data_IF_336772891680
#
_entry.id   IF_336772891680
#
_cell.length_a   1.000
_cell.length_b   1.000
_cell.length_c   1.000
_cell.angle_alpha   90.00
_cell.angle_beta   90.00
_cell.angle_gamma   90.00
#
_symmetry.space_group_name_H-M   'P 1'
#
loop_
_entity.id
_entity.type
_entity.pdbx_description
1 polymer ?
#
# COMPACT_ATOMS: atom_id res chain seq x y z
N UNK A 1 1.20 7.94 -12.74
CA UNK A 1 -0.06 7.38 -12.34
C UNK A 1 0.15 7.98 -10.78
N UNK A 2 -0.83 8.68 -10.30
CA UNK A 2 -0.89 9.63 -8.76
C UNK A 2 -1.05 8.37 -7.81
N UNK A 3 -0.54 9.12 -6.71
CA UNK A 3 -0.38 7.94 -5.63
C UNK A 3 -1.78 8.98 -4.76
N UNK A 4 -2.32 7.30 -4.15
CA UNK A 4 -3.72 7.86 -3.25
C UNK A 4 -3.41 7.86 -1.87
N UNK A 5 -3.46 8.92 -1.12
CA UNK A 5 -3.61 9.35 -0.01
C UNK A 5 -4.20 8.05 0.78
N UNK A 6 -4.07 7.51 2.20
CA UNK A 6 -4.79 6.47 2.95
C UNK A 6 -4.34 7.00 4.39
N UNK A 7 -5.80 7.20 5.13
CA UNK A 7 -5.84 7.46 6.89
C UNK A 7 -4.83 6.72 7.30
N UNK A 8 -4.70 6.53 8.37
CA UNK A 8 -3.78 6.04 9.73
C UNK A 8 -4.18 4.68 9.53
N UNK A 9 -3.57 3.76 10.53
CA UNK A 9 -3.93 2.41 10.35
C UNK A 9 -4.58 1.94 11.74
N UNK A 10 -5.17 1.45 11.90
CA UNK A 10 -5.60 0.00 11.14
C UNK A 10 -6.67 0.47 9.64
N UNK A 11 -7.30 1.75 9.60
CA UNK A 11 -8.10 2.08 8.81
C UNK A 11 -7.27 1.67 7.43
N UNK A 12 -6.17 2.54 7.46
CA UNK A 12 -5.48 2.66 5.91
C UNK A 12 -4.94 1.32 5.24
N UNK A 13 -4.89 -0.06 5.81
CA UNK A 13 -4.19 -1.14 5.57
C UNK A 13 -5.68 -1.97 5.45
N UNK A 14 -6.70 -1.51 5.22
CA UNK A 14 -7.90 -1.86 5.13
C UNK A 14 -8.37 -1.20 3.67
N UNK A 15 -8.34 0.00 3.94
CA UNK A 15 -8.49 0.54 2.45
C UNK A 15 -7.28 -0.21 1.37
N UNK A 16 -6.07 -0.03 1.44
CA UNK A 16 -5.64 -0.79 0.59
C UNK A 16 -5.66 -2.15 -0.12
N UNK A 17 -5.88 -3.06 1.05
CA UNK A 17 -6.11 -4.39 1.28
C UNK A 17 -7.42 -4.48 -0.09
N UNK A 18 -8.67 -3.65 0.41
CA UNK A 18 -9.54 -3.49 -0.58
C UNK A 18 -9.56 -3.21 -2.07
N UNK A 19 -8.81 -2.02 -1.95
CA UNK A 19 -8.55 -1.60 -3.26
C UNK A 19 -7.66 -2.41 -4.01
N UNK A 20 -6.32 -3.30 -3.57
CA UNK A 20 -5.95 -4.02 -4.78
C UNK A 20 -7.04 -5.02 -4.77
N UNK A 21 -7.79 -5.95 -4.20
CA UNK A 21 -8.33 -7.01 -3.74
C UNK A 21 -9.63 -6.51 -5.26
N UNK A 22 -10.09 -5.60 -5.22
CA UNK A 22 -11.98 -4.80 -5.86
C UNK A 22 -11.10 -4.55 -7.16
N UNK A 23 -10.11 -3.80 -7.24
CA UNK A 23 -9.65 -3.05 -8.60
C UNK A 23 -8.73 -4.14 -9.12
N UNK A 24 -8.21 -4.83 -8.56
CA UNK A 24 -6.89 -5.62 -9.02
C UNK A 24 -5.56 -4.99 -10.15
N UNK A 25 -5.08 -3.86 -9.91
CA UNK A 25 -4.24 -2.53 -10.64
C UNK A 25 -3.09 -3.23 -10.97
N UNK A 26 -2.48 -3.45 -12.17
CA UNK A 26 -1.49 -3.99 -12.36
C UNK A 26 -0.10 -3.18 -11.63
N UNK A 27 -0.49 -1.83 -11.48
CA UNK A 27 0.56 -1.32 -10.50
C UNK A 27 -0.67 -0.20 -9.50
N UNK A 28 -0.12 0.21 -8.07
CA UNK A 28 -0.68 1.03 -7.46
C UNK A 28 0.32 1.65 -6.46
N UNK A 29 0.08 3.15 -6.59
CA UNK A 29 0.76 3.65 -5.72
C UNK A 29 -0.27 4.53 -4.18
N UNK A 30 0.42 4.47 -2.57
CA UNK A 30 -0.60 4.46 -1.93
C UNK A 30 0.93 5.76 -1.22
N UNK A 31 0.20 6.81 -0.44
CA UNK A 31 0.95 7.50 0.84
C UNK A 31 0.39 7.53 1.95
N UNK A 32 1.30 6.92 2.37
CA UNK A 32 0.95 6.08 4.25
C UNK A 32 1.57 7.47 5.22
N UNK A 33 0.20 7.66 6.32
CA UNK A 33 0.87 8.83 7.23
C UNK A 33 1.76 8.56 8.81
N UNK A 34 1.75 6.60 8.55
CA UNK A 34 2.20 6.09 9.48
C UNK A 34 3.26 4.59 9.45
N UNK A 35 4.39 4.19 9.99
CA UNK A 35 4.83 3.41 10.02
C UNK A 35 4.26 2.20 9.97
N UNK A 36 3.56 1.96 11.08
CA UNK A 36 2.63 0.80 10.84
C UNK A 36 1.88 0.42 9.97
N UNK A 37 1.28 1.16 9.08
CA UNK A 37 0.63 0.74 8.12
C UNK A 37 1.57 0.16 6.72
N UNK A 38 3.14 0.70 7.02
CA UNK A 38 4.21 0.14 6.40
C UNK A 38 4.46 -1.32 6.30
N UNK A 39 4.48 -1.63 8.14
CA UNK A 39 4.77 -2.44 8.34
C UNK A 39 3.45 -3.45 8.06
N UNK A 40 2.14 -3.52 8.33
CA UNK A 40 0.91 -4.57 7.43
C UNK A 40 1.30 -4.67 6.18
N UNK A 41 1.19 -3.41 5.28
CA UNK A 41 1.04 -3.54 3.91
C UNK A 41 2.23 -4.92 3.47
N UNK A 42 3.42 -4.37 3.88
CA UNK A 42 4.49 -5.30 3.68
C UNK A 42 4.08 -7.22 3.99
N UNK A 43 3.64 -7.11 4.76
CA UNK A 43 2.89 -8.28 4.63
C UNK A 43 2.11 -9.12 3.82
N UNK A 44 1.06 -8.21 3.98
CA UNK A 44 -0.43 -8.26 3.20
C UNK A 44 -0.47 -8.07 2.02
N UNK A 45 0.36 -7.20 1.43
CA UNK A 45 0.15 -7.64 -0.33
C UNK A 45 0.73 -8.42 -0.67
N UNK A 46 2.16 -9.29 -0.48
CA UNK A 46 2.53 -10.38 -1.14
C UNK A 46 1.73 -11.21 -0.91
N UNK A 47 0.80 -11.56 -0.09
CA UNK A 47 -0.23 -12.68 0.16
C UNK A 47 -1.47 -12.55 -0.45
N UNK A 48 -1.33 -11.21 -1.33
CA UNK A 48 -2.52 -11.20 -2.00
C UNK A 48 -1.95 -10.91 -3.56
N UNK A 49 -0.64 -11.30 -3.74
CA UNK A 49 -0.03 -11.36 -5.42
C UNK A 49 0.17 -10.19 -5.58
N UNK A 50 1.09 -9.50 -5.09
CA UNK A 50 1.58 -8.48 -4.91
C UNK A 50 3.05 -8.00 -4.55
N UNK A 51 4.14 -7.41 -5.56
CA UNK A 51 5.78 -7.04 -4.94
C UNK A 51 5.26 -5.49 -4.39
N UNK A 52 6.12 -5.41 -3.10
CA UNK A 52 5.77 -4.17 -2.73
C UNK A 52 7.41 -3.61 -2.57
N UNK A 53 7.45 -1.95 -2.82
CA UNK A 53 8.62 -0.87 -2.61
C UNK A 53 8.22 0.14 -1.62
N UNK A 54 9.18 0.50 -0.40
CA UNK A 54 8.37 1.76 0.06
C UNK A 54 9.71 2.32 0.47
N UNK A 55 9.39 3.83 0.47
CA UNK A 55 10.02 4.82 0.14
C UNK A 55 9.14 5.56 1.34
N UNK A 56 10.58 6.40 2.24
CA UNK A 56 10.34 7.07 3.21
C UNK A 56 10.06 8.86 2.37
N UNK A 57 9.93 9.20 2.81
CA UNK A 57 9.26 10.76 2.57
C UNK A 57 9.43 11.93 3.78
N UNK A 58 9.95 11.61 4.48
CA UNK A 58 9.61 12.74 6.00
C UNK A 58 8.83 11.88 7.16
N UNK A 59 7.83 12.42 6.99
CA UNK A 59 6.85 11.91 7.96
C UNK A 59 5.88 11.03 7.19
N UNK A 60 5.64 10.84 6.23
CA UNK A 60 5.09 9.98 5.08
C UNK A 60 5.61 8.55 4.42
N UNK A 61 5.00 7.96 4.16
CA UNK A 61 5.62 7.08 3.15
C UNK A 61 4.69 6.67 2.17
N UNK A 62 5.47 6.67 1.07
CA UNK A 62 5.28 6.13 -0.43
C UNK A 62 5.37 4.58 -0.34
N UNK A 63 4.41 3.88 -0.73
CA UNK A 63 4.05 2.31 -1.28
C UNK A 63 3.94 2.50 -2.68
N UNK A 64 4.68 1.62 -3.35
CA UNK A 64 4.64 1.31 -4.47
C UNK A 64 3.97 -0.44 -4.52
N UNK A 65 3.22 -0.70 -4.81
CA UNK A 65 2.60 -2.32 -5.22
C UNK A 65 2.29 -2.52 -6.49
N UNK A 66 3.00 -3.92 -7.30
CA UNK A 66 2.95 -4.22 -8.47
C UNK A 66 2.76 -5.26 -8.57
N UNK A 67 1.37 -6.03 -9.12
CA UNK A 67 0.94 -7.37 -9.11
C UNK A 67 2.07 -8.26 -9.65
N UNK A 68 1.97 -9.06 -8.82
CA UNK A 68 3.40 -10.00 -9.19
C UNK A 68 2.39 -11.09 -10.12
N UNK A 69 3.30 -11.61 -11.40
CA UNK A 69 2.78 -12.51 -12.44
C UNK A 69 2.64 -14.01 -11.72
#
# INVERSE_FOLDING_TARGET
>A
MEAVEVPGCPNGSLFVANYVTEKRPDKAKFLLPDAECVSVLRLLLPLLGYRVSVKGLGDRWLLEAVRAD
#
